data_IF_370297621650
#
_entry.id   IF_370297621650
#
_cell.length_a   1.000
_cell.length_b   1.000
_cell.length_c   1.000
_cell.angle_alpha   90.00
_cell.angle_beta   90.00
_cell.angle_gamma   90.00
#
_symmetry.space_group_name_H-M   'P 1'
#
loop_
_entity.id
_entity.type
_entity.pdbx_description
1 polymer ?
#
# COMPACT_ATOMS: atom_id res chain seq x y z
N UNK A 1 -14.50 7.02 19.30
CA UNK A 1 -15.32 5.97 18.18
C UNK A 1 -15.50 6.86 16.97
N UNK A 2 -15.44 6.79 15.91
CA UNK A 2 -16.64 7.94 15.08
C UNK A 2 -17.73 7.05 14.62
N UNK A 3 -18.98 8.03 14.80
CA UNK A 3 -20.33 7.48 14.08
C UNK A 3 -20.33 6.83 13.33
N UNK A 4 -21.53 5.79 12.82
CA UNK A 4 -22.01 5.24 11.69
C UNK A 4 -21.92 6.69 10.46
N UNK A 5 -21.16 6.36 9.43
CA UNK A 5 -21.20 7.40 8.41
C UNK A 5 -21.92 6.78 7.33
N UNK A 6 -22.99 5.89 7.58
CA UNK A 6 -23.42 4.79 5.86
C UNK A 6 -24.63 6.00 5.50
N UNK A 7 -25.16 7.28 5.83
CA UNK A 7 -25.47 8.06 5.27
C UNK A 7 -24.88 9.23 4.29
N UNK A 8 -23.14 8.78 4.03
CA UNK A 8 -22.48 9.07 2.85
C UNK A 8 -22.54 8.29 1.84
N UNK A 9 -22.80 6.86 1.87
CA UNK A 9 -22.74 6.49 0.92
C UNK A 9 -24.15 5.92 0.23
N UNK A 10 -24.24 5.68 -0.46
CA UNK A 10 -25.54 5.11 -1.40
C UNK A 10 -25.51 3.57 -1.65
N UNK A 11 -25.63 3.40 0.07
CA UNK A 11 -25.74 1.60 0.39
C UNK A 11 -27.48 1.58 1.31
N UNK A 12 -28.20 0.69 0.80
CA UNK A 12 -29.80 0.32 0.63
C UNK A 12 -29.65 -0.73 1.72
N UNK A 13 -30.56 0.13 2.91
CA UNK A 13 -30.55 -0.62 4.32
C UNK A 13 -30.65 -1.89 4.18
N UNK A 14 -31.26 -2.51 3.21
CA UNK A 14 -31.59 -4.33 3.40
C UNK A 14 -30.19 -4.99 2.82
N UNK A 15 -28.81 -4.28 2.37
CA UNK A 15 -27.44 -5.03 1.96
C UNK A 15 -26.87 -4.53 3.19
N UNK A 16 -26.18 -5.68 3.32
CA UNK A 16 -24.70 -5.74 4.05
C UNK A 16 -23.60 -6.11 3.45
N UNK A 17 -23.03 -4.75 2.82
CA UNK A 17 -22.01 -5.44 1.57
C UNK A 17 -20.66 -5.18 2.70
N UNK A 18 -20.07 -6.42 2.76
CA UNK A 18 -18.29 -6.97 3.40
C UNK A 18 -17.11 -6.80 2.81
N UNK A 19 -17.79 -6.93 1.24
CA UNK A 19 -16.08 -6.52 0.35
C UNK A 19 -15.53 -5.36 0.20
N UNK A 20 -15.46 -4.34 1.00
CA UNK A 20 -15.31 -3.27 1.36
C UNK A 20 -13.67 -2.89 0.77
N UNK A 21 -12.77 -3.67 1.46
CA UNK A 21 -11.16 -4.44 1.12
C UNK A 21 -11.02 -4.19 -0.60
N UNK A 22 -11.94 -4.95 -1.64
CA UNK A 22 -11.46 -5.13 -2.74
C UNK A 22 -12.17 -3.96 -3.48
N UNK A 23 -13.50 -3.66 -3.35
CA UNK A 23 -14.44 -2.67 -4.42
C UNK A 23 -15.15 -1.56 -3.34
N UNK A 24 -14.11 -0.87 -2.71
CA UNK A 24 -15.30 -0.16 -1.21
C UNK A 24 -16.43 1.01 -1.93
N UNK A 25 -16.56 1.28 -1.53
CA UNK A 25 -18.26 2.25 -2.03
C UNK A 25 -17.37 3.42 -1.93
N UNK A 26 -18.01 4.09 -3.19
CA UNK A 26 -17.60 5.46 -2.84
C UNK A 26 -18.51 6.34 -2.25
N UNK A 27 -18.12 7.31 -1.14
CA UNK A 27 -18.64 8.38 -0.91
C UNK A 27 -19.48 9.19 -1.81
N UNK A 28 -20.89 9.46 -1.91
CA UNK A 28 -22.09 10.64 -2.38
C UNK A 28 -20.90 11.59 -3.00
N UNK A 29 -20.24 12.53 -2.33
CA UNK A 29 -19.50 13.52 -2.78
C UNK A 29 -18.18 13.32 -3.79
N UNK A 30 -17.72 12.22 -3.54
CA UNK A 30 -16.89 11.28 -4.85
C UNK A 30 -17.57 10.89 -5.81
N UNK A 31 -18.35 10.24 -5.88
CA UNK A 31 -19.12 10.56 -7.35
C UNK A 31 -19.23 10.99 -7.33
N UNK A 32 -20.11 12.31 -7.13
CA UNK A 32 -20.64 13.63 -7.76
C UNK A 32 -19.42 14.11 -8.54
N UNK A 33 -18.09 14.45 -7.37
CA UNK A 33 -16.91 15.03 -7.97
C UNK A 33 -16.11 14.27 -9.24
N UNK A 34 -16.57 12.81 -9.00
CA UNK A 34 -16.43 11.94 -10.66
C UNK A 34 -17.08 12.21 -11.83
N UNK A 35 -18.05 12.66 -11.65
CA UNK A 35 -18.89 12.76 -12.69
C UNK A 35 -18.79 14.39 -13.47
N UNK A 36 -18.20 15.22 -12.02
CA UNK A 36 -18.05 16.68 -12.90
C UNK A 36 -16.86 16.36 -13.81
N UNK A 37 -15.72 15.48 -12.97
CA UNK A 37 -14.58 15.57 -13.55
C UNK A 37 -14.59 15.05 -14.91
N UNK A 38 -15.12 14.28 -15.18
CA UNK A 38 -15.49 13.71 -16.67
C UNK A 38 -16.09 14.33 -17.72
N UNK A 39 -16.97 15.04 -17.17
CA UNK A 39 -17.97 16.43 -17.81
C UNK A 39 -16.96 17.46 -18.50
N UNK A 40 -15.47 17.47 -17.53
CA UNK A 40 -14.83 18.32 -18.43
C UNK A 40 -14.43 18.33 -18.99
N UNK A 41 -13.89 16.62 -19.83
CA UNK A 41 -13.80 16.67 -21.14
C UNK A 41 -14.46 16.85 -21.86
N UNK A 42 -15.82 17.20 -22.03
CA UNK A 42 -16.92 17.62 -23.33
C UNK A 42 -16.34 19.06 -23.47
N UNK A 43 -15.39 19.98 -22.87
CA UNK A 43 -14.78 21.49 -23.49
C UNK A 43 -13.27 21.29 -22.65
N UNK A 44 -12.83 20.86 -23.39
CA UNK A 44 -11.47 20.66 -23.18
C UNK A 44 -10.65 21.78 -23.56
N UNK A 45 -11.01 22.76 -24.45
CA UNK A 45 -10.50 23.93 -24.40
C UNK A 45 -10.78 25.41 -23.43
N UNK A 46 -11.97 25.01 -22.27
CA UNK A 46 -12.30 25.65 -21.38
C UNK A 46 -11.60 24.97 -19.85
N UNK A 47 -10.46 24.12 -20.18
CA UNK A 47 -9.88 23.90 -18.92
C UNK A 47 -9.01 24.74 -18.33
N UNK A 48 -8.86 24.51 -17.02
CA UNK A 48 -7.37 25.81 -16.57
C UNK A 48 -6.43 24.51 -17.00
N UNK A 49 -5.03 26.06 -17.75
CA UNK A 49 -4.07 24.83 -17.75
C UNK A 49 -3.14 24.22 -16.94
N UNK A 50 -3.53 25.22 -15.17
CA UNK A 50 -2.91 24.61 -14.04
C UNK A 50 -3.82 23.42 -13.33
N UNK A 51 -4.65 23.40 -14.19
CA UNK A 51 -5.95 21.84 -13.27
C UNK A 51 -5.14 20.95 -12.99
N UNK A 52 -4.53 19.81 -13.56
CA UNK A 52 -3.57 19.14 -13.45
C UNK A 52 -2.84 19.38 -12.02
N UNK A 53 -1.85 19.89 -11.99
CA UNK A 53 -1.05 19.99 -10.90
C UNK A 53 -1.73 20.62 -9.95
N UNK A 54 -3.10 21.16 -9.45
CA UNK A 54 -3.87 21.66 -8.13
C UNK A 54 -4.65 20.63 -8.04
N UNK A 55 -4.58 19.44 -8.65
CA UNK A 55 -5.44 18.52 -8.11
C UNK A 55 -4.47 17.58 -7.91
N UNK A 56 -3.46 17.48 -8.18
CA UNK A 56 -2.19 16.78 -7.43
C UNK A 56 -1.91 17.04 -5.81
N UNK A 57 -1.59 18.27 -6.33
CA UNK A 57 -1.32 19.35 -4.79
C UNK A 57 -1.82 18.42 -4.09
N UNK A 58 -3.70 18.69 -4.57
CA UNK A 58 -4.31 18.85 -3.03
C UNK A 58 -4.90 17.62 -3.15
N UNK A 59 -4.37 16.03 -3.63
CA UNK A 59 -4.58 14.91 -3.20
C UNK A 59 -3.41 14.79 -1.98
N UNK A 60 -1.87 15.19 -2.61
CA UNK A 60 -0.93 15.45 -1.83
C UNK A 60 -0.87 15.97 -0.78
N UNK A 61 -1.61 17.04 -0.44
CA UNK A 61 -2.02 17.52 0.82
C UNK A 61 -2.85 16.87 1.44
N UNK A 62 -3.92 16.19 0.76
CA UNK A 62 -4.69 15.59 2.16
C UNK A 62 -4.48 14.36 2.35
N UNK A 63 -3.70 13.52 1.88
CA UNK A 63 -2.54 12.33 2.00
C UNK A 63 -2.01 12.55 2.89
N UNK A 64 -0.71 13.48 3.15
CA UNK A 64 -0.20 14.02 3.89
C UNK A 64 -0.77 14.15 5.54
N UNK A 65 -1.79 14.94 5.49
CA UNK A 65 -2.67 15.21 6.78
C UNK A 65 -3.23 14.46 7.65
N UNK A 66 -3.49 13.17 6.82
CA UNK A 66 -3.88 11.54 7.00
C UNK A 66 -2.56 10.93 7.55
N UNK A 67 -1.31 11.03 7.39
CA UNK A 67 -0.01 10.20 7.73
C UNK A 67 1.10 11.10 8.54
N UNK A 68 0.22 12.12 8.61
CA UNK A 68 1.08 13.29 9.80
C UNK A 68 2.42 13.52 8.97
N UNK A 69 2.14 14.02 7.40
CA UNK A 69 3.40 14.27 6.96
C UNK A 69 3.60 15.74 5.70
N UNK A 70 4.81 15.83 5.46
CA UNK A 70 4.19 17.07 4.41
C UNK A 70 4.21 17.02 2.90
N UNK A 71 3.13 17.54 2.46
CA UNK A 71 3.04 17.30 0.58
C UNK A 71 4.08 16.76 -0.22
N UNK A 72 5.20 17.08 0.31
CA UNK A 72 6.46 16.98 -0.70
C UNK A 72 6.84 15.56 -0.58
N UNK A 73 6.71 14.89 0.74
CA UNK A 73 6.73 13.45 0.98
C UNK A 73 5.92 12.89 0.46
N UNK A 74 4.83 13.29 -0.23
CA UNK A 74 3.83 12.23 -0.85
C UNK A 74 3.78 12.41 -2.62
N UNK A 75 3.99 11.30 -2.75
CA UNK A 75 4.28 11.12 -4.43
C UNK A 75 2.64 10.64 -4.74
N UNK A 76 2.06 10.82 -5.92
CA UNK A 76 0.84 10.20 -6.66
C UNK A 76 1.29 9.57 -7.61
N UNK A 77 0.93 7.79 -7.47
CA UNK A 77 1.66 6.49 -8.31
C UNK A 77 0.29 6.39 -9.26
N UNK A 78 0.71 5.40 -10.44
CA UNK A 78 -0.35 4.79 -10.85
C UNK A 78 -0.79 3.38 -10.05
N UNK A 79 0.21 2.79 -9.67
CA UNK A 79 -0.06 1.32 -9.06
C UNK A 79 0.55 1.55 -7.83
N UNK A 80 0.44 0.43 -6.79
CA UNK A 80 1.27 -0.26 -5.45
C UNK A 80 2.49 -0.89 -6.50
N UNK A 81 2.68 -1.76 -7.95
CA UNK A 81 3.56 -2.12 -8.19
C UNK A 81 4.58 -1.52 -8.97
N UNK A 82 3.90 0.02 -9.54
CA UNK A 82 4.89 0.90 -9.94
C UNK A 82 5.93 1.62 -8.38
N UNK A 83 5.26 1.73 -7.09
CA UNK A 83 5.50 2.33 -6.44
C UNK A 83 7.09 1.38 -5.77
N UNK A 84 6.54 -0.36 -5.52
CA UNK A 84 7.62 -1.01 -5.54
C UNK A 84 8.94 -1.08 -6.25
N UNK A 85 8.42 -1.12 -7.48
CA UNK A 85 9.40 -1.05 -8.48
C UNK A 85 10.33 0.47 -8.45
N UNK A 86 9.74 0.96 -8.37
CA UNK A 86 10.35 2.56 -8.17
C UNK A 86 11.45 2.49 -6.79
N UNK A 87 10.73 2.04 -5.52
CA UNK A 87 11.54 2.07 -4.32
C UNK A 87 12.63 0.65 -4.57
N UNK A 88 12.38 -0.32 -5.01
CA UNK A 88 13.40 -0.90 -5.01
C UNK A 88 14.94 -0.39 -6.26
N UNK A 89 14.55 0.33 -7.04
CA UNK A 89 15.38 0.31 -7.98
C UNK A 89 15.90 1.87 -7.30
N UNK A 90 15.40 2.59 -6.50
CA UNK A 90 16.26 3.60 -5.78
C UNK A 90 17.57 2.71 -3.91
N UNK A 91 16.54 1.77 -4.08
CA UNK A 91 17.56 1.21 -2.94
C UNK A 91 18.88 0.15 -3.63
N UNK A 92 19.90 0.62 -2.97
CA UNK A 92 21.47 0.34 -2.92
C UNK A 92 21.53 -0.76 -2.03
N UNK A 93 21.23 -2.46 -2.50
CA UNK A 93 21.40 -3.16 -1.16
C UNK A 93 22.45 -3.71 -1.76
N UNK A 94 23.68 -3.89 -0.46
CA UNK A 94 24.79 -5.24 -1.24
C UNK A 94 24.53 -6.86 -2.12
N UNK A 95 25.19 -6.82 -3.06
CA UNK A 95 24.94 -8.80 -3.55
C UNK A 95 24.75 -8.89 -2.35
N UNK A 96 23.86 -10.58 -2.38
CA UNK A 96 23.97 -11.52 -1.38
C UNK A 96 23.18 -11.16 -0.47
N UNK A 97 22.22 -9.70 -0.22
CA UNK A 97 21.69 -9.36 0.67
C UNK A 97 20.63 -10.55 1.14
N UNK A 98 20.35 -10.79 1.88
CA UNK A 98 18.66 -11.43 2.84
C UNK A 98 17.45 -10.45 2.81
N UNK A 99 16.54 -10.78 2.02
CA UNK A 99 15.29 -10.25 1.77
C UNK A 99 14.48 -10.61 2.46
N UNK A 100 14.17 -10.05 3.65
CA UNK A 100 12.35 -11.06 4.37
C UNK A 100 11.00 -10.50 3.62
N UNK A 101 9.92 -11.69 3.34
CA UNK A 101 8.76 -11.77 2.39
C UNK A 101 7.73 -12.26 3.43
N UNK A 102 6.84 -11.45 3.78
CA UNK A 102 5.77 -12.85 4.38
C UNK A 102 5.09 -13.33 3.45
N UNK A 103 4.76 -14.45 3.73
CA UNK A 103 4.09 -15.38 2.90
C UNK A 103 2.69 -16.19 2.58
N UNK A 104 1.70 -15.81 1.53
CA UNK A 104 0.57 -15.24 1.39
C UNK A 104 -0.17 -13.48 1.37
N UNK A 105 1.08 -12.68 1.47
CA UNK A 105 1.03 -11.22 1.17
C UNK A 105 0.61 -10.81 0.17
N UNK A 106 0.12 -9.35 -0.23
CA UNK A 106 -0.06 -8.93 -1.70
C UNK A 106 0.64 -9.34 -2.76
N UNK A 107 0.46 -9.19 -3.78
CA UNK A 107 1.44 -9.50 -4.89
C UNK A 107 2.98 -9.01 -5.21
N UNK A 108 1.74 -7.47 -5.27
CA UNK A 108 2.98 -6.62 -6.06
C UNK A 108 4.42 -6.50 -5.01
N UNK A 109 4.90 -6.22 -3.65
CA UNK A 109 5.77 -6.51 -2.87
C UNK A 109 6.67 -7.43 -3.15
N UNK A 110 6.08 -8.69 -2.97
CA UNK A 110 6.82 -10.10 -3.47
C UNK A 110 7.21 -10.35 -4.62
N UNK A 111 6.37 -9.98 -5.68
CA UNK A 111 7.24 -10.17 -6.93
C UNK A 111 8.09 -9.60 -7.35
N UNK A 112 7.96 -7.84 -6.88
CA UNK A 112 9.37 -7.34 -7.41
C UNK A 112 10.88 -7.70 -7.10
N UNK A 113 10.54 -8.19 -5.48
CA UNK A 113 12.20 -8.92 -5.13
C UNK A 113 12.40 -9.94 -4.99
N UNK A 114 11.16 -10.97 -6.01
CA UNK A 114 11.52 -12.45 -6.20
C UNK A 114 12.27 -12.12 -7.89
N UNK A 115 11.48 -11.26 -8.36
CA UNK A 115 12.42 -11.09 -10.14
C UNK A 115 13.66 -10.59 -9.87
N UNK A 116 13.65 -9.55 -8.88
CA UNK A 116 15.15 -9.00 -8.78
C UNK A 116 16.22 -9.51 -7.80
N UNK A 117 15.75 -10.31 -7.05
CA UNK A 117 16.55 -11.81 -6.44
C UNK A 117 17.71 -12.79 -7.26
N UNK A 118 16.73 -12.67 -8.64
CA UNK A 118 17.76 -13.72 -9.54
C UNK A 118 18.77 -12.90 -10.45
N UNK A 119 18.49 -11.52 -10.46
CA UNK A 119 19.58 -10.42 -11.26
C UNK A 119 20.08 -10.18 -10.15
N UNK A 120 20.16 -9.44 -9.09
CA UNK A 120 21.01 -9.10 -8.31
C UNK A 120 21.67 -10.01 -7.42
N UNK A 121 21.45 -10.96 -7.44
CA UNK A 121 21.70 -12.21 -6.04
C UNK A 121 21.63 -11.80 -4.71
N UNK A 122 20.38 -11.76 -4.61
CA UNK A 122 19.84 -11.69 -3.29
C UNK A 122 18.99 -13.10 -2.54
N UNK A 123 19.40 -13.51 -1.33
CA UNK A 123 18.56 -14.51 -0.80
C UNK A 123 16.85 -14.15 -0.37
N UNK A 124 16.30 -14.86 -0.76
CA UNK A 124 14.43 -14.53 -0.64
C UNK A 124 14.38 -15.02 0.58
N UNK A 125 14.03 -14.80 2.00
CA UNK A 125 13.17 -15.53 3.38
C UNK A 125 11.60 -15.39 2.82
N UNK A 126 10.87 -16.30 2.96
CA UNK A 126 9.49 -16.10 3.35
C UNK A 126 9.41 -16.80 4.30
N UNK A 127 8.66 -15.65 5.79
CA UNK A 127 7.80 -16.09 6.54
C UNK A 127 6.75 -16.57 6.78
N UNK A 128 6.56 -17.51 6.81
CA UNK A 128 4.81 -17.95 7.05
C UNK A 128 4.40 -17.49 8.87
N UNK A 129 2.93 -17.15 9.12
CA UNK A 129 2.58 -16.94 10.26
C UNK A 129 2.59 -18.19 10.74
N UNK A 130 2.82 -17.82 12.29
CA UNK A 130 2.70 -19.16 12.93
C UNK A 130 0.84 -19.38 13.48
N UNK A 131 1.25 -20.51 13.70
CA UNK A 131 -0.33 -21.48 14.60
C UNK A 131 -1.00 -21.03 15.28
N UNK A 132 -0.59 -19.72 16.04
CA UNK A 132 -1.50 -18.94 16.86
C UNK A 132 -1.89 -17.82 16.44
N UNK A 133 -1.12 -17.37 14.47
CA UNK A 133 -1.60 -16.23 14.14
C UNK A 133 -0.92 -14.93 14.28
N UNK A 134 0.44 -15.30 15.31
CA UNK A 134 1.71 -14.18 15.97
C UNK A 134 2.67 -13.89 14.97
N UNK A 135 2.54 -13.25 13.94
CA UNK A 135 2.75 -12.72 12.31
C UNK A 135 4.73 -11.79 13.20
N UNK A 136 4.24 -11.21 14.09
CA UNK A 136 5.29 -9.90 14.99
C UNK A 136 6.08 -10.76 15.46
N UNK A 137 6.44 -12.00 16.23
CA UNK A 137 6.66 -12.58 16.38
C UNK A 137 7.86 -13.75 15.65
N UNK A 138 6.97 -14.29 14.74
CA UNK A 138 7.55 -14.91 13.55
C UNK A 138 8.45 -13.95 12.37
N UNK A 139 8.22 -13.00 12.64
CA UNK A 139 8.59 -11.81 11.70
C UNK A 139 10.26 -11.83 12.54
N UNK A 140 9.95 -11.42 13.85
CA UNK A 140 11.64 -11.26 14.96
C UNK A 140 12.31 -12.40 14.45
N UNK A 141 11.66 -13.77 15.06
CA UNK A 141 12.54 -14.67 14.96
C UNK A 141 13.07 -15.04 13.31
N UNK A 142 13.09 -14.91 12.34
CA UNK A 142 13.46 -14.61 11.00
C UNK A 142 14.60 -13.74 11.23
N UNK A 143 14.13 -12.66 11.75
CA UNK A 143 15.61 -11.25 11.45
C UNK A 143 16.39 -12.00 12.50
N UNK A 144 16.30 -12.27 13.18
CA UNK A 144 17.37 -12.57 14.60
C UNK A 144 17.89 -13.90 14.18
N UNK A 145 17.46 -14.17 13.62
CA UNK A 145 17.66 -16.51 12.87
C UNK A 145 19.13 -16.58 12.81
N UNK A 146 19.98 -17.41 13.64
CA UNK A 146 21.55 -17.02 14.03
C UNK A 146 21.63 -18.20 12.75
N UNK A 147 23.37 -17.52 12.23
CA UNK A 147 23.81 -18.51 11.37
C UNK A 147 23.52 -18.22 9.97
N UNK A 148 23.12 -17.18 9.49
CA UNK A 148 22.35 -16.50 8.78
C UNK A 148 22.93 -14.88 8.00
N UNK A 149 23.06 -14.47 7.18
CA UNK A 149 23.37 -12.72 6.62
C UNK A 149 22.53 -12.46 7.63
N UNK A 150 22.71 -10.75 8.05
CA UNK A 150 21.38 -9.85 8.37
C UNK A 150 20.54 -9.56 7.70
N UNK A 151 18.99 -9.74 8.06
CA UNK A 151 18.26 -9.06 6.85
C UNK A 151 18.59 -7.30 6.22
N UNK A 152 18.92 -7.50 5.56
CA UNK A 152 18.96 -5.81 4.39
C UNK A 152 17.69 -5.64 4.31
N UNK A 153 16.62 -5.56 4.23
CA UNK A 153 15.38 -5.41 3.97
C UNK A 153 14.43 -6.09 4.01
N UNK A 154 13.23 -5.52 4.82
CA UNK A 154 11.70 -6.57 5.32
C UNK A 154 10.92 -6.20 4.53
N UNK A 155 10.29 -6.34 3.38
CA UNK A 155 9.01 -6.04 2.77
C UNK A 155 7.73 -6.50 3.59
N UNK A 156 7.18 -6.11 4.44
CA UNK A 156 6.27 -6.69 5.09
C UNK A 156 4.81 -5.33 5.21
N UNK A 157 3.99 -5.85 5.56
CA UNK A 157 2.66 -5.23 5.98
C UNK A 157 2.00 -5.14 7.34
N UNK A 158 1.85 -4.24 7.66
CA UNK A 158 1.45 -4.40 9.22
C UNK A 158 0.18 -4.82 9.59
N UNK A 159 -0.66 -4.73 8.10
CA UNK A 159 -1.73 -5.98 8.39
C UNK A 159 -1.72 -6.98 7.22
N UNK A 160 -1.62 -8.35 7.77
CA UNK A 160 -1.13 -8.94 6.48
C UNK A 160 -2.34 -9.28 5.51
N UNK A 161 -2.18 -9.35 4.23
CA UNK A 161 -3.54 -9.31 3.37
C UNK A 161 -4.30 -10.58 3.25
N UNK A 162 -3.77 -11.59 3.79
CA UNK A 162 -4.77 -12.90 3.91
C UNK A 162 -5.72 -13.21 4.61
N UNK A 163 -5.02 -12.46 5.93
CA UNK A 163 -5.74 -13.23 7.26
C UNK A 163 -6.26 -12.22 8.29
N UNK A 164 -5.42 -10.76 8.08
CA UNK A 164 -5.87 -9.62 8.84
C UNK A 164 -5.04 -9.73 9.81
N UNK A 165 -3.88 -10.59 9.90
CA UNK A 165 -3.38 -10.41 10.92
C UNK A 165 -2.29 -9.30 11.48
N UNK A 166 -2.40 -8.93 12.80
CA UNK A 166 -1.67 -7.42 12.81
C UNK A 166 -0.03 -7.40 12.94
N UNK A 167 0.69 -7.16 12.76
CA UNK A 167 2.43 -6.85 13.12
C UNK A 167 2.34 -5.99 13.66
N UNK A 168 3.16 -5.94 15.18
CA UNK A 168 3.73 -4.73 15.66
C UNK A 168 4.70 -4.08 15.06
N UNK A 169 4.92 -2.88 14.76
CA UNK A 169 6.07 -2.57 13.60
C UNK A 169 7.27 -1.49 14.99
N UNK A 170 6.36 -1.61 16.27
CA UNK A 170 7.48 -0.92 17.56
C UNK A 170 7.71 -1.60 18.45
N UNK A 171 8.19 -2.76 17.87
CA UNK A 171 8.98 -3.73 18.80
C UNK A 171 10.16 -3.52 18.18
#
# INVERSE_FOLDING_TARGET
MLECQRHLFDIPHDVAYLNAAAWGPLPLVSVAAGEKGAARKARPWELDPDLQAKQVERVRTAAAGLINAAPDDVAVIPSVGYGFSSAAKALDLPAGSRILLMDHDHTSPRLEWMVRAEQANYTIETVSGRADGDWTTAIVEAIQKPGLPPVALASISDIHWSDGGLIDLEL
#
